data_IF_412126413398
#
_entry.id   IF_412126413398
#
_cell.length_a   1.000
_cell.length_b   1.000
_cell.length_c   1.000
_cell.angle_alpha   90.00
_cell.angle_beta   90.00
_cell.angle_gamma   90.00
#
_symmetry.space_group_name_H-M   'P 1'
#
loop_
_entity.id
_entity.type
_entity.pdbx_description
1 polymer ?
#
# COMPACT_ATOMS: atom_id res chain seq x y z
N UNK A 1 -8.15 0.72 -20.46
CA UNK A 1 -8.27 1.98 -19.79
C UNK A 1 -6.62 2.19 -19.78
N UNK A 2 -6.55 3.76 -19.44
CA UNK A 2 -4.99 4.28 -19.12
C UNK A 2 -4.35 3.98 -17.59
N UNK A 3 -3.28 3.71 -17.84
CA UNK A 3 -2.09 3.29 -16.79
C UNK A 3 -1.60 4.57 -16.16
N UNK A 4 -1.55 5.03 -14.90
CA UNK A 4 -1.25 6.44 -14.48
C UNK A 4 -0.25 5.87 -13.03
N UNK A 5 1.01 6.17 -12.86
CA UNK A 5 2.18 5.93 -11.81
C UNK A 5 1.51 6.71 -10.65
N UNK A 6 1.79 6.10 -9.69
CA UNK A 6 1.09 6.33 -7.99
C UNK A 6 2.25 5.96 -7.28
N UNK A 7 2.60 6.61 -5.94
CA UNK A 7 2.78 5.88 -5.08
C UNK A 7 1.86 6.04 -3.61
N UNK A 8 2.43 4.36 -3.18
CA UNK A 8 1.04 4.27 -1.67
C UNK A 8 2.10 4.09 -0.42
N UNK A 9 1.91 5.57 0.22
CA UNK A 9 2.44 5.24 2.01
C UNK A 9 1.35 4.28 2.77
N UNK A 10 2.12 3.58 3.78
CA UNK A 10 1.40 2.61 4.66
C UNK A 10 1.85 2.64 6.07
N UNK A 11 1.04 3.10 6.76
CA UNK A 11 1.42 2.97 8.20
C UNK A 11 1.22 1.42 9.01
N UNK A 12 1.73 0.89 9.42
CA UNK A 12 0.91 -0.30 9.88
C UNK A 12 1.35 -0.07 11.72
N UNK A 13 0.35 0.40 12.65
CA UNK A 13 0.22 0.40 14.00
C UNK A 13 0.41 -0.60 14.82
N UNK A 14 -0.34 -1.51 14.78
CA UNK A 14 -0.07 -2.60 14.68
C UNK A 14 0.43 -4.42 14.25
N UNK A 15 1.17 -4.86 13.89
CA UNK A 15 2.71 -5.87 13.71
C UNK A 15 1.63 -6.89 13.88
N UNK A 16 0.16 -7.48 14.25
CA UNK A 16 -0.25 -8.17 14.34
C UNK A 16 -0.76 -8.43 12.31
N UNK A 17 -1.30 -7.37 12.71
CA UNK A 17 -1.82 -6.60 11.33
C UNK A 17 -0.90 -6.81 9.64
N UNK A 18 0.46 -7.36 9.85
CA UNK A 18 1.94 -7.34 8.94
C UNK A 18 1.25 -8.54 8.23
N UNK A 19 0.80 -9.38 8.25
CA UNK A 19 0.46 -10.05 7.32
C UNK A 19 -0.45 -10.24 6.65
N UNK A 20 -1.70 -9.81 7.32
CA UNK A 20 -2.55 -8.81 6.21
C UNK A 20 -2.29 -8.30 5.23
N UNK A 21 -1.69 -7.28 5.74
CA UNK A 21 -1.19 -6.28 4.37
C UNK A 21 -0.19 -7.03 3.00
N UNK A 22 0.80 -8.30 3.87
CA UNK A 22 1.49 -8.43 2.69
C UNK A 22 0.79 -9.13 1.84
N UNK A 23 0.02 -10.12 2.10
CA UNK A 23 -1.27 -10.88 1.46
C UNK A 23 -1.59 -9.96 0.85
N UNK A 24 -2.21 -8.06 1.02
CA UNK A 24 -3.05 -8.09 0.05
C UNK A 24 -1.85 -7.62 -1.11
N UNK A 25 -0.84 -7.29 -0.37
CA UNK A 25 0.38 -6.72 -1.44
C UNK A 25 0.19 -7.68 -2.89
N UNK A 26 0.55 -8.73 -1.81
CA UNK A 26 1.01 -10.05 -3.07
C UNK A 26 -0.10 -10.06 -4.14
N UNK A 27 -1.73 -9.90 -3.74
CA UNK A 27 -2.41 -10.56 -4.28
C UNK A 27 -2.43 -9.18 -5.74
N UNK A 28 -2.08 -7.87 -5.34
CA UNK A 28 -2.00 -6.92 -6.27
C UNK A 28 -0.73 -6.66 -6.83
N UNK A 29 0.03 -7.75 -6.83
CA UNK A 29 1.62 -7.85 -7.25
C UNK A 29 1.67 -6.95 -8.59
N UNK A 30 0.87 -7.36 -9.17
CA UNK A 30 0.75 -7.42 -11.22
C UNK A 30 0.93 -5.69 -11.16
N UNK A 31 0.36 -4.71 -10.18
CA UNK A 31 0.71 -3.12 -10.68
C UNK A 31 1.75 -2.83 -9.35
N UNK A 32 2.68 -3.44 -8.56
CA UNK A 32 3.51 -2.91 -7.70
C UNK A 32 4.88 -3.07 -8.46
N UNK A 33 6.04 -2.23 -9.04
CA UNK A 33 6.72 -2.06 -9.55
C UNK A 33 7.74 -2.27 -8.10
N UNK A 34 7.45 -1.41 -7.35
CA UNK A 34 8.71 -1.40 -6.16
C UNK A 34 7.89 -0.93 -4.88
N UNK A 35 8.38 -1.51 -3.59
CA UNK A 35 8.10 -1.92 -2.23
C UNK A 35 9.17 -1.66 -1.36
N UNK A 36 9.12 -0.86 -0.31
CA UNK A 36 10.01 -0.28 0.57
C UNK A 36 9.63 -0.60 1.94
N UNK A 37 9.97 -1.40 2.51
CA UNK A 37 9.74 -1.13 4.26
C UNK A 37 10.41 -1.08 5.18
N UNK A 38 10.39 -0.63 6.33
CA UNK A 38 10.99 -0.28 7.25
C UNK A 38 9.90 -0.11 8.72
N UNK A 39 10.29 -1.26 9.78
CA UNK A 39 9.98 -1.33 10.86
C UNK A 39 10.63 -0.48 12.02
N UNK A 40 9.89 -0.32 12.25
CA UNK A 40 10.77 1.15 13.42
C UNK A 40 10.35 0.20 14.75
N UNK A 41 10.63 -0.22 15.23
CA UNK A 41 10.54 -1.35 16.62
C UNK A 41 10.41 -0.54 17.54
N UNK A 42 11.36 0.46 17.64
CA UNK A 42 10.82 1.58 19.50
C UNK A 42 9.78 2.44 19.12
N UNK A 43 9.06 2.38 18.39
CA UNK A 43 7.83 3.12 18.37
C UNK A 43 5.99 2.42 17.84
N UNK A 44 6.73 0.98 17.20
CA UNK A 44 5.82 -0.62 16.82
C UNK A 44 5.14 0.16 15.98
N UNK A 45 5.82 0.91 14.91
CA UNK A 45 4.94 0.95 13.55
C UNK A 45 5.83 0.24 12.78
N UNK A 46 5.42 0.60 11.56
CA UNK A 46 6.28 -0.42 10.25
C UNK A 46 5.49 1.03 9.02
N UNK A 47 6.19 0.88 8.33
CA UNK A 47 6.17 1.95 7.39
C UNK A 47 6.20 1.48 5.71
N UNK A 48 5.47 0.64 5.05
CA UNK A 48 5.82 0.69 3.92
C UNK A 48 5.49 1.73 3.06
N UNK A 49 6.22 1.77 2.01
CA UNK A 49 6.25 2.43 0.34
C UNK A 49 5.97 1.86 -0.86
N UNK A 50 4.93 2.32 -1.51
CA UNK A 50 4.93 1.73 -3.00
C UNK A 50 5.17 2.33 -4.31
N UNK A 51 5.55 2.21 -5.25
CA UNK A 51 5.39 2.59 -6.31
C UNK A 51 5.19 1.72 -6.86
N UNK A 52 3.84 2.16 -7.93
CA UNK A 52 2.49 1.18 -8.37
C UNK A 52 2.46 2.30 -9.80
N UNK A 53 2.13 1.30 -10.45
CA UNK A 53 1.46 1.50 -12.08
C UNK A 53 0.46 0.80 -12.65
N UNK A 54 -1.36 1.03 -12.43
CA UNK A 54 -2.16 0.58 -12.83
C UNK A 54 -3.09 1.60 -13.20
N UNK A 55 -4.56 1.02 -13.29
CA UNK A 55 -5.68 1.89 -13.52
C UNK A 55 -6.24 2.63 -12.23
N UNK A 56 -6.57 3.69 -12.42
CA UNK A 56 -7.42 4.17 -11.41
C UNK A 56 -7.82 3.35 -10.48
N UNK A 57 -8.76 2.64 -11.03
CA UNK A 57 -9.71 1.51 -10.10
C UNK A 57 -8.95 0.33 -9.79
N UNK A 58 -7.80 0.13 -10.25
CA UNK A 58 -6.68 -0.92 -9.47
C UNK A 58 -5.79 0.01 -8.36
N UNK A 59 -6.02 1.38 -8.58
CA UNK A 59 -5.08 1.63 -7.61
C UNK A 59 -5.97 2.18 -6.03
N UNK A 60 -7.61 2.53 -6.94
CA UNK A 60 -8.18 2.74 -5.40
C UNK A 60 -8.44 1.48 -5.03
N UNK A 61 -8.50 -0.05 -5.95
CA UNK A 61 -8.70 -1.03 -5.43
C UNK A 61 -8.01 -1.74 -4.10
N UNK A 62 -7.02 -1.29 -4.57
CA UNK A 62 -5.54 -1.53 -3.70
C UNK A 62 -5.35 -0.78 -2.46
N UNK A 63 -5.77 0.89 -2.26
CA UNK A 63 -6.07 1.37 -1.23
C UNK A 63 -7.05 1.24 -0.73
N UNK A 64 -8.32 0.75 -1.10
CA UNK A 64 -9.24 0.49 -0.19
C UNK A 64 -9.24 -0.87 0.82
N UNK A 65 -8.54 -1.85 -0.18
CA UNK A 65 -8.71 -3.20 0.62
C UNK A 65 -7.56 -2.92 2.14
N UNK A 66 -6.32 -1.92 1.72
CA UNK A 66 -5.76 -1.73 2.76
C UNK A 66 -6.40 -0.73 4.29
N UNK A 67 -7.01 0.23 3.60
CA UNK A 67 -7.89 1.36 4.22
C UNK A 67 -8.92 0.33 5.47
N UNK A 68 -9.35 -0.43 4.97
CA UNK A 68 -10.45 -1.40 5.95
C UNK A 68 -9.45 -2.30 6.90
N UNK A 69 -8.46 -2.52 6.98
CA UNK A 69 -7.78 -3.04 8.11
C UNK A 69 -7.55 -2.25 9.38
N UNK A 70 -7.53 -2.44 11.00
CA UNK A 70 -7.65 -1.69 11.40
C UNK A 70 -6.00 -1.42 11.79
N UNK A 71 -6.02 -0.04 12.62
CA UNK A 71 -5.02 0.53 12.59
C UNK A 71 -3.66 0.37 11.66
N UNK A 72 -4.35 0.61 10.56
CA UNK A 72 -3.53 0.94 8.92
C UNK A 72 -4.03 2.04 8.21
N UNK A 73 -3.01 2.62 8.22
CA UNK A 73 -3.70 4.05 7.26
C UNK A 73 -2.95 3.91 5.82
N UNK A 74 -3.59 4.53 5.09
CA UNK A 74 -2.86 4.70 3.93
C UNK A 74 -3.08 5.65 3.13
N UNK A 75 -1.97 6.25 2.37
CA UNK A 75 -2.17 7.73 1.27
C UNK A 75 -1.66 7.32 0.22
N UNK A 76 -2.11 7.65 -0.94
CA UNK A 76 -1.87 7.46 -2.42
C UNK A 76 -1.69 9.06 -2.71
N UNK A 77 -0.58 8.75 -3.64
CA UNK A 77 -0.77 10.01 -4.47
C UNK A 77 -0.55 9.61 -6.28
N UNK A 78 -1.06 9.72 -7.05
CA UNK A 78 -1.36 9.42 -8.17
C UNK A 78 -1.51 10.63 -9.39
N UNK A 79 -0.56 10.27 -10.52
CA UNK A 79 -0.33 10.97 -11.28
C UNK A 79 -1.71 11.38 -12.30
N UNK A 80 -1.48 12.42 -12.74
CA UNK A 80 -3.04 12.67 -13.73
C UNK A 80 -3.18 11.81 -15.08
N UNK A 81 -1.59 11.36 -15.73
CA UNK A 81 -1.68 11.13 -16.63
C UNK A 81 -0.64 10.05 -16.64
#
# INVERSE_FOLDING_TARGET
MEKRIGTITILIKDRLLSANVNQILSEQASIILCRQGLPFRDREVAVISLIVEGTVDQINALTGLLGRLPEVTCKAVVTKS
#
